data_IF_759241647738
#
_entry.id   IF_759241647738
#
_cell.length_a   1.000
_cell.length_b   1.000
_cell.length_c   1.000
_cell.angle_alpha   90.00
_cell.angle_beta   90.00
_cell.angle_gamma   90.00
#
_symmetry.space_group_name_H-M   'P 1'
#
loop_
_entity.id
_entity.type
_entity.pdbx_description
1 polymer ?
#
# COMPACT_ATOMS: atom_id res chain seq x y z
N UNK A 1 16.56 7.41 5.12
CA UNK A 1 18.87 7.81 5.16
C UNK A 1 19.00 6.20 4.72
N UNK A 2 19.63 6.03 3.91
CA UNK A 2 20.56 5.04 3.87
C UNK A 2 21.94 5.29 4.11
N UNK A 3 22.21 4.37 5.21
CA UNK A 3 23.92 4.51 5.77
C UNK A 3 24.50 3.37 3.99
N UNK A 4 25.60 4.20 3.91
CA UNK A 4 26.34 3.46 2.72
C UNK A 4 28.03 3.21 4.00
N UNK A 5 28.27 2.23 4.58
CA UNK A 5 29.48 1.68 5.06
C UNK A 5 30.57 1.86 4.23
N UNK A 6 30.82 3.10 5.52
CA UNK A 6 32.30 3.51 5.21
C UNK A 6 34.06 2.64 5.44
N UNK A 7 33.37 1.78 6.57
CA UNK A 7 34.53 0.77 6.89
C UNK A 7 33.41 -0.23 7.92
N UNK A 8 34.46 -1.52 7.12
CA UNK A 8 33.28 -2.76 7.54
C UNK A 8 33.70 -2.89 9.27
N UNK A 9 32.57 -3.39 9.67
CA UNK A 9 32.92 -4.35 10.92
C UNK A 9 33.78 -5.29 11.44
N UNK A 10 34.82 -4.65 12.11
CA UNK A 10 35.49 -5.85 12.16
C UNK A 10 35.08 -6.72 13.55
N UNK A 11 34.49 -8.15 13.02
CA UNK A 11 34.37 -8.70 13.96
C UNK A 11 35.39 -9.75 14.17
N UNK A 12 36.18 -9.99 15.23
CA UNK A 12 36.93 -10.74 15.62
C UNK A 12 37.45 -12.05 14.71
N UNK A 13 38.67 -12.48 14.47
CA UNK A 13 39.44 -13.27 14.81
C UNK A 13 40.60 -12.90 14.76
N UNK A 14 41.17 -12.92 16.27
CA UNK A 14 42.74 -12.83 16.54
C UNK A 14 43.04 -14.44 16.64
N UNK A 15 43.63 -14.90 15.77
CA UNK A 15 44.91 -15.87 16.30
C UNK A 15 46.25 -15.47 17.13
N UNK A 16 46.36 -15.64 18.18
CA UNK A 16 47.30 -15.53 19.18
C UNK A 16 48.25 -16.27 18.48
N UNK A 17 49.52 -15.22 18.67
CA UNK A 17 51.10 -15.54 18.67
C UNK A 17 51.33 -15.59 16.86
N UNK A 18 51.58 -13.98 16.71
CA UNK A 18 53.22 -13.88 16.29
C UNK A 18 53.10 -14.08 14.48
N UNK A 19 53.34 -13.26 14.13
CA UNK A 19 53.95 -12.90 12.92
C UNK A 19 54.17 -11.34 12.64
N UNK A 20 55.10 -10.25 12.34
CA UNK A 20 54.95 -9.24 11.84
C UNK A 20 53.99 -9.19 10.49
N UNK A 21 54.04 -7.73 9.74
CA UNK A 21 53.77 -7.39 8.39
C UNK A 21 54.80 -6.32 8.26
N UNK A 22 56.37 -6.23 7.67
CA UNK A 22 56.57 -5.34 7.04
C UNK A 22 55.92 -4.61 5.73
N UNK A 23 55.68 -3.24 5.74
CA UNK A 23 56.04 -2.44 4.87
C UNK A 23 57.48 -1.51 4.96
N UNK A 24 58.47 -1.96 4.66
CA UNK A 24 59.42 -0.80 4.37
C UNK A 24 59.99 -1.06 2.97
N UNK A 25 60.07 -0.20 2.43
CA UNK A 25 60.50 -0.58 0.43
C UNK A 25 62.11 -0.23 0.69
N UNK A 26 63.11 -1.05 0.88
CA UNK A 26 64.49 -0.90 0.35
C UNK A 26 64.81 -1.64 -0.67
N UNK A 27 65.12 -1.07 -1.55
CA UNK A 27 65.65 -1.99 -3.03
C UNK A 27 67.29 -1.07 -2.96
N UNK A 28 68.17 -1.75 -1.98
CA UNK A 28 69.55 -1.71 -2.20
C UNK A 28 69.97 -2.71 -3.38
N UNK A 29 70.41 -1.88 -4.63
CA UNK A 29 71.52 -2.43 -5.37
C UNK A 29 72.55 -1.24 -5.07
N UNK A 30 73.67 -1.90 -4.81
CA UNK A 30 75.16 -1.49 -4.51
C UNK A 30 75.59 -0.26 -5.66
N UNK A 31 75.72 1.14 -5.05
CA UNK A 31 77.19 1.34 -5.16
C UNK A 31 77.07 2.99 -4.36
N UNK A 32 77.96 3.15 -3.56
CA UNK A 32 78.47 4.26 -3.20
C UNK A 32 77.74 5.36 -2.64
N UNK A 33 77.76 6.11 -1.15
CA UNK A 33 77.86 7.34 -0.45
C UNK A 33 76.91 8.05 0.04
N UNK A 34 76.76 7.82 1.38
CA UNK A 34 75.90 9.26 2.12
C UNK A 34 74.69 9.31 2.17
N UNK A 35 74.00 9.20 3.61
CA UNK A 35 73.19 10.09 4.70
C UNK A 35 71.73 10.30 3.36
N UNK A 36 70.69 9.36 3.92
CA UNK A 36 69.52 9.97 3.61
C UNK A 36 68.53 9.39 4.72
N UNK A 37 68.34 9.77 5.85
CA UNK A 37 67.61 9.63 7.25
C UNK A 37 66.43 9.09 6.54
N UNK A 38 65.66 8.19 6.17
CA UNK A 38 64.01 8.74 5.40
C UNK A 38 63.17 8.19 6.83
N UNK A 39 63.03 10.06 7.20
CA UNK A 39 61.91 9.49 8.20
C UNK A 39 60.34 9.52 8.05
N UNK A 40 59.90 7.98 8.07
CA UNK A 40 58.35 7.39 7.44
C UNK A 40 57.73 7.91 8.80
N UNK A 41 57.45 9.77 8.86
CA UNK A 41 56.57 10.20 9.97
C UNK A 41 55.32 9.06 9.65
N UNK A 42 54.16 8.64 10.13
CA UNK A 42 52.76 8.06 10.41
C UNK A 42 52.20 9.58 10.20
N UNK A 43 51.51 9.53 9.19
CA UNK A 43 50.95 10.87 8.55
C UNK A 43 49.39 10.61 9.91
N UNK A 44 48.61 10.06 9.68
CA UNK A 44 47.31 9.88 10.94
C UNK A 44 47.62 8.43 11.35
N UNK A 45 47.39 8.68 12.53
CA UNK A 45 47.13 7.79 13.86
C UNK A 45 45.70 7.34 13.86
N UNK A 46 45.77 6.09 13.77
CA UNK A 46 44.59 5.44 14.19
C UNK A 46 44.67 4.82 15.56
N UNK A 47 43.64 5.66 16.31
CA UNK A 47 43.62 5.38 18.03
C UNK A 47 42.47 4.71 18.28
N UNK A 48 42.07 3.78 19.46
CA UNK A 48 40.84 3.26 20.10
C UNK A 48 40.86 3.95 20.98
N UNK A 49 39.58 4.99 21.01
CA UNK A 49 39.28 5.50 22.21
C UNK A 49 37.49 5.00 22.93
N UNK A 50 36.78 5.39 23.55
CA UNK A 50 35.52 4.91 24.60
C UNK A 50 34.69 6.06 24.14
N UNK A 51 33.51 5.83 23.89
CA UNK A 51 32.33 6.66 23.45
C UNK A 51 31.62 6.81 24.82
N UNK A 52 31.14 7.34 24.84
CA UNK A 52 29.88 8.55 25.78
C UNK A 52 28.99 6.74 26.82
N UNK A 53 28.77 5.60 25.90
CA UNK A 53 28.48 4.48 26.27
C UNK A 53 29.64 3.32 26.80
N UNK A 54 30.55 3.75 26.79
CA UNK A 54 32.03 2.81 27.43
C UNK A 54 32.49 1.79 26.19
N UNK A 55 31.91 1.91 24.82
CA UNK A 55 32.15 1.27 23.74
C UNK A 55 33.12 1.56 23.40
N UNK A 56 34.51 0.53 22.36
CA UNK A 56 35.36 0.91 21.93
C UNK A 56 34.85 1.65 20.31
N UNK A 57 36.05 2.68 19.92
CA UNK A 57 35.50 3.23 18.92
C UNK A 57 36.94 3.56 18.50
N UNK A 58 36.99 3.41 16.88
CA UNK A 58 38.09 3.73 16.17
C UNK A 58 38.33 5.19 15.52
N UNK A 59 38.92 6.42 16.22
CA UNK A 59 39.42 7.44 15.81
C UNK A 59 40.83 7.65 14.97
N UNK A 60 40.70 8.62 14.13
CA UNK A 60 41.81 9.10 13.63
C UNK A 60 42.36 10.55 13.74
N UNK A 61 43.73 10.64 14.01
CA UNK A 61 43.77 11.67 14.66
C UNK A 61 45.17 12.07 14.24
N UNK A 62 45.57 13.57 14.08
CA UNK A 62 46.91 14.01 13.63
C UNK A 62 47.34 15.47 14.31
N UNK A 63 48.26 16.01 14.53
CA UNK A 63 48.24 16.80 15.73
C UNK A 63 50.18 17.18 15.46
N UNK A 64 50.30 17.14 14.20
CA UNK A 64 51.65 17.66 14.05
C UNK A 64 51.70 19.46 13.31
N UNK A 65 51.04 19.63 14.14
CA UNK A 65 50.87 21.58 14.27
C UNK A 65 52.44 22.25 14.50
N UNK A 66 53.40 21.65 15.04
CA UNK A 66 54.81 22.10 15.59
C UNK A 66 55.48 22.33 13.84
N UNK A 67 55.77 21.50 12.68
CA UNK A 67 56.12 21.25 11.92
C UNK A 67 55.47 22.26 10.98
N UNK A 68 56.35 23.07 9.78
CA UNK A 68 56.18 23.57 9.14
C UNK A 68 55.55 22.92 7.46
N UNK A 69 54.50 23.29 6.45
CA UNK A 69 54.30 22.63 5.57
C UNK A 69 54.16 21.13 5.59
N UNK A 70 52.89 21.10 6.36
CA UNK A 70 52.37 19.78 6.86
C UNK A 70 51.38 19.39 5.37
N UNK A 71 51.26 17.94 5.43
CA UNK A 71 50.27 17.42 3.80
C UNK A 71 50.18 16.10 4.27
N UNK A 72 49.04 16.06 5.81
CA UNK A 72 48.80 14.59 5.80
C UNK A 72 47.14 14.08 5.71
N UNK A 73 47.56 12.86 4.83
CA UNK A 73 46.62 12.30 3.69
C UNK A 73 45.71 11.03 4.65
N UNK A 74 44.52 11.36 4.97
CA UNK A 74 43.97 10.04 5.02
C UNK A 74 42.95 9.63 3.87
N UNK A 75 43.04 8.61 3.49
CA UNK A 75 42.00 8.28 2.84
C UNK A 75 40.60 7.32 3.02
N UNK A 76 39.54 7.61 2.61
CA UNK A 76 38.19 6.07 2.94
C UNK A 76 38.83 4.58 1.95
N UNK A 77 38.03 3.55 2.37
CA UNK A 77 37.90 2.97 1.67
C UNK A 77 37.32 3.31 0.16
N UNK A 78 36.95 2.44 -1.17
CA UNK A 78 36.12 2.64 -2.00
C UNK A 78 34.30 2.74 -2.04
N UNK A 79 33.52 3.58 -1.79
CA UNK A 79 32.57 3.59 -1.27
C UNK A 79 31.55 3.28 -2.31
N UNK A 80 30.55 2.27 -2.77
CA UNK A 80 29.76 1.94 -3.93
C UNK A 80 28.46 3.24 -4.15
N UNK A 81 28.27 3.82 -5.10
CA UNK A 81 27.40 4.78 -5.10
C UNK A 81 25.78 4.58 -5.03
N UNK A 82 25.92 3.01 -5.48
CA UNK A 82 24.16 2.90 -5.42
C UNK A 82 23.09 3.73 -6.41
N UNK A 83 22.30 3.79 -6.04
CA UNK A 83 21.22 4.34 -6.41
C UNK A 83 21.30 6.05 -6.38
N UNK A 84 22.19 6.33 -5.38
CA UNK A 84 22.48 7.81 -5.27
C UNK A 84 23.17 8.73 -6.25
N UNK A 85 22.46 9.93 -6.30
CA UNK A 85 22.65 10.96 -7.32
C UNK A 85 23.64 11.59 -6.41
N UNK A 86 23.05 11.95 -5.33
CA UNK A 86 23.57 13.38 -4.30
C UNK A 86 24.19 12.07 -2.89
N UNK A 87 25.27 13.03 -2.79
CA UNK A 87 25.54 12.43 -1.21
C UNK A 87 25.49 13.14 -0.03
N UNK A 88 25.77 13.08 1.35
CA UNK A 88 26.01 13.71 2.30
C UNK A 88 26.72 12.75 3.15
N UNK A 89 28.18 13.72 3.37
CA UNK A 89 29.02 13.44 4.71
C UNK A 89 28.56 14.28 5.84
N UNK A 90 28.63 13.20 6.32
CA UNK A 90 28.31 13.76 7.99
C UNK A 90 29.49 13.57 9.10
N UNK A 91 30.47 14.22 9.48
CA UNK A 91 31.63 14.36 9.94
C UNK A 91 31.32 14.66 11.32
N UNK A 92 31.96 14.13 12.43
CA UNK A 92 31.84 14.20 13.81
C UNK A 92 33.64 14.25 14.41
N UNK A 93 33.95 15.66 14.72
CA UNK A 93 35.25 15.34 15.04
C UNK A 93 35.71 16.56 15.94
N UNK A 94 36.68 16.52 16.32
CA UNK A 94 36.97 17.48 17.73
C UNK A 94 38.17 18.21 17.46
N UNK A 95 38.70 19.33 17.26
CA UNK A 95 39.76 20.10 16.80
C UNK A 95 39.86 21.27 18.06
N UNK A 96 41.59 21.41 18.42
CA UNK A 96 42.10 21.94 19.38
C UNK A 96 42.55 23.08 18.71
N UNK A 97 41.82 24.47 19.84
CA UNK A 97 42.29 25.92 19.34
C UNK A 97 43.73 25.99 19.57
N UNK A 98 44.51 26.56 18.66
CA UNK A 98 45.79 27.11 18.46
C UNK A 98 46.20 27.79 19.20
N UNK A 99 45.17 28.92 19.82
CA UNK A 99 45.83 29.55 21.25
C UNK A 99 46.25 28.87 22.01
N UNK A 100 45.59 27.75 22.34
CA UNK A 100 45.59 27.14 23.43
C UNK A 100 47.06 25.79 23.30
N UNK A 101 47.96 26.05 22.25
CA UNK A 101 49.32 25.33 21.66
C UNK A 101 50.15 26.85 22.32
N UNK A 102 51.74 26.41 23.01
CA UNK A 102 52.28 27.11 23.03
C UNK A 102 53.09 27.03 21.64
N UNK A 103 54.15 28.03 21.49
CA UNK A 103 54.86 27.65 20.33
C UNK A 103 54.75 27.64 18.80
N UNK A 104 53.11 27.91 18.18
CA UNK A 104 52.55 27.31 16.72
C UNK A 104 52.29 28.33 16.36
N UNK A 105 52.17 29.51 16.40
CA UNK A 105 52.09 30.96 15.95
C UNK A 105 52.48 30.80 14.36
N UNK A 106 51.59 30.57 13.14
CA UNK A 106 52.11 30.32 12.05
C UNK A 106 51.85 29.51 11.06
N UNK A 107 52.54 28.23 12.04
CA UNK A 107 52.30 27.26 11.31
C UNK A 107 50.58 26.14 11.91
N UNK A 108 50.60 26.34 13.08
CA UNK A 108 48.56 25.67 13.26
C UNK A 108 47.83 26.59 12.89
N UNK A 109 46.83 25.38 12.43
CA UNK A 109 45.38 25.83 11.87
C UNK A 109 44.60 24.90 12.17
N UNK A 110 43.14 25.70 12.16
CA UNK A 110 41.75 24.97 12.68
C UNK A 110 40.55 24.56 11.88
N UNK A 111 41.50 24.11 10.58
CA UNK A 111 40.85 23.75 9.48
C UNK A 111 41.85 22.75 8.94
N UNK A 112 40.68 21.70 8.31
CA UNK A 112 41.06 20.46 7.38
C UNK A 112 39.71 20.49 6.22
N UNK A 113 40.66 19.92 5.43
CA UNK A 113 40.33 20.01 3.57
C UNK A 113 39.46 18.36 3.27
N UNK A 114 38.10 18.36 3.31
CA UNK A 114 37.36 17.01 2.40
C UNK A 114 37.60 17.01 0.70
N UNK A 115 37.86 16.12 0.76
CA UNK A 115 38.07 15.86 -0.74
C UNK A 115 37.41 14.42 -1.41
N UNK A 116 36.93 14.51 -2.82
CA UNK A 116 36.36 13.00 -2.92
C UNK A 116 37.74 13.30 -4.62
N UNK A 117 36.83 11.53 -4.96
CA UNK A 117 37.45 10.97 -6.15
C UNK A 117 36.30 9.96 -7.02
N UNK A 118 35.78 10.36 -7.77
CA UNK A 118 34.96 9.67 -8.74
C UNK A 118 35.87 7.92 -9.53
N UNK A 119 35.26 6.84 -8.86
CA UNK A 119 35.82 6.04 -10.11
C UNK A 119 35.10 4.83 -10.33
N UNK A 120 34.91 3.96 -11.24
CA UNK A 120 34.17 3.19 -11.43
C UNK A 120 34.41 1.87 -11.07
N UNK A 121 36.10 1.09 -10.77
CA UNK A 121 36.32 0.44 -10.01
C UNK A 121 36.78 0.51 -9.05
N UNK A 122 36.82 0.00 -7.27
CA UNK A 122 37.70 -0.23 -6.51
C UNK A 122 39.30 -0.31 -7.08
N UNK A 123 40.50 0.68 -6.54
CA UNK A 123 41.82 0.66 -6.81
C UNK A 123 42.41 -0.56 -5.96
N UNK A 124 43.11 -1.46 -7.24
CA UNK A 124 43.93 -2.43 -6.49
C UNK A 124 44.83 -2.21 -5.49
N UNK A 125 45.24 -3.20 -4.53
CA UNK A 125 46.07 -3.40 -3.49
C UNK A 125 47.63 -2.34 -3.86
N UNK A 126 48.24 -2.23 -4.96
CA UNK A 126 49.25 -2.17 -5.64
C UNK A 126 48.88 -0.48 -6.62
N UNK A 127 47.80 -0.41 -6.37
CA UNK A 127 47.61 0.93 -7.21
C UNK A 127 48.13 2.45 -6.03
N UNK A 128 48.88 3.58 -6.80
CA UNK A 128 49.41 4.63 -6.70
C UNK A 128 48.02 5.74 -5.71
N UNK A 129 48.39 6.15 -4.58
CA UNK A 129 47.27 7.26 -4.28
C UNK A 129 47.99 8.64 -4.91
N UNK A 130 47.23 8.88 -5.57
CA UNK A 130 47.37 10.20 -6.88
C UNK A 130 46.79 11.85 -6.09
N UNK A 131 47.53 12.08 -5.57
CA UNK A 131 46.81 13.12 -4.74
C UNK A 131 45.78 14.55 -5.71
N UNK A 132 46.44 14.71 -6.94
CA UNK A 132 46.12 15.15 -7.88
C UNK A 132 44.53 15.02 -8.52
N UNK A 133 44.03 13.29 -8.44
CA UNK A 133 42.68 13.30 -8.85
C UNK A 133 41.53 13.16 -7.79
N UNK A 134 42.04 14.15 -6.60
CA UNK A 134 40.87 14.23 -6.33
C UNK A 134 40.49 15.78 -6.30
N UNK A 135 39.48 15.84 -6.04
CA UNK A 135 38.65 16.95 -5.97
C UNK A 135 37.57 17.63 -4.76
N UNK A 136 38.40 19.13 -4.20
CA UNK A 136 37.98 19.48 -3.30
C UNK A 136 36.90 19.68 -2.80
N UNK A 137 36.02 19.53 -2.20
CA UNK A 137 34.63 19.61 -1.49
C UNK A 137 34.42 20.72 -0.48
N UNK A 138 35.16 21.01 0.47
CA UNK A 138 35.11 22.14 1.23
C UNK A 138 36.49 21.99 2.25
N UNK A 139 36.82 23.32 2.81
CA UNK A 139 37.76 23.33 4.01
C UNK A 139 36.56 23.41 5.03
N UNK A 140 36.72 22.41 6.21
CA UNK A 140 36.59 21.73 7.39
C UNK A 140 36.86 22.62 8.27
N UNK A 141 35.44 23.03 9.04
CA UNK A 141 35.68 24.30 10.35
C UNK A 141 35.11 23.51 11.29
N UNK A 142 35.71 24.04 12.95
CA UNK A 142 35.16 23.60 13.60
C UNK A 142 34.13 24.39 14.62
N UNK A 143 33.01 24.60 14.94
CA UNK A 143 31.92 25.42 15.19
C UNK A 143 32.80 25.74 16.84
N UNK A 144 33.07 24.78 17.67
CA UNK A 144 33.69 25.15 18.95
C UNK A 144 34.89 23.93 18.76
N UNK A 145 35.86 25.38 19.44
CA UNK A 145 37.17 24.42 19.22
C UNK A 145 37.20 23.72 20.81
N UNK A 146 38.18 22.98 21.51
CA UNK A 146 38.48 22.79 22.88
C UNK A 146 39.97 23.60 23.19
N UNK A 147 40.08 24.47 24.38
CA UNK A 147 41.29 24.56 25.19
C UNK A 147 41.74 23.66 26.04
N UNK A 148 43.54 24.35 26.36
CA UNK A 148 43.92 23.88 27.78
C UNK A 148 42.82 23.57 28.94
N UNK A 149 41.88 24.71 29.25
CA UNK A 149 41.35 24.46 30.31
C UNK A 149 40.13 23.77 30.10
N UNK A 150 39.77 23.25 28.94
CA UNK A 150 38.69 22.33 28.89
C UNK A 150 39.19 20.76 28.73
N UNK A 151 40.58 20.70 29.08
CA UNK A 151 41.03 19.51 29.10
C UNK A 151 41.43 19.21 30.25
N UNK A 152 41.52 20.73 31.11
CA UNK A 152 41.68 20.07 32.77
C UNK A 152 40.45 19.53 33.37
N UNK A 153 39.04 19.95 32.95
CA UNK A 153 37.61 19.67 32.92
C UNK A 153 37.55 18.17 31.98
N UNK A 154 37.91 17.51 31.20
CA UNK A 154 38.35 16.12 30.68
C UNK A 154 37.07 16.79 29.90
N UNK A 155 36.60 17.71 29.20
CA UNK A 155 35.85 18.01 28.36
C UNK A 155 36.01 18.13 26.51
N UNK A 156 35.83 16.95 26.11
CA UNK A 156 35.70 17.61 24.48
C UNK A 156 34.47 18.00 24.11
N UNK A 157 34.88 19.19 22.80
CA UNK A 157 34.23 20.01 22.01
C UNK A 157 33.85 18.87 20.99
N UNK A 158 32.87 18.19 20.71
CA UNK A 158 32.85 17.37 19.31
C UNK A 158 31.29 18.34 18.41
N UNK A 159 32.22 18.81 17.18
CA UNK A 159 31.56 19.36 15.77
C UNK A 159 31.34 18.54 15.23
N UNK A 160 30.21 18.61 14.92
CA UNK A 160 29.27 17.63 13.75
C UNK A 160 29.11 18.60 12.34
N UNK A 161 29.75 18.28 11.79
CA UNK A 161 29.88 18.93 9.66
C UNK A 161 28.93 18.42 8.59
N UNK A 162 28.07 19.10 7.91
CA UNK A 162 27.81 18.09 6.82
C UNK A 162 27.44 18.92 5.82
N UNK A 163 28.55 17.98 4.61
CA UNK A 163 28.18 18.47 3.48
C UNK A 163 27.97 17.58 2.02
N UNK A 164 27.12 18.31 1.09
CA UNK A 164 26.16 18.07 0.24
C UNK A 164 27.59 17.79 -1.08
N UNK A 165 27.62 16.15 -1.66
CA UNK A 165 28.62 16.16 -2.85
C UNK A 165 27.27 15.22 -4.11
N UNK A 166 27.53 15.78 -5.08
CA UNK A 166 26.96 15.53 -6.06
C UNK A 166 26.72 16.59 -7.48
N UNK A 167 26.76 16.44 -8.61
CA UNK A 167 25.66 14.75 -9.06
C UNK A 167 26.97 13.91 -8.97
N UNK A 168 27.07 12.26 -8.53
CA UNK A 168 28.12 11.73 -8.72
C UNK A 168 27.42 10.32 -9.91
N UNK A 169 28.56 10.51 -11.19
CA UNK A 169 28.64 10.08 -12.28
C UNK A 169 28.97 8.45 -12.50
N UNK A 170 30.06 8.26 -11.49
CA UNK A 170 30.50 6.67 -11.49
C UNK A 170 29.86 6.09 -10.82
N UNK A 171 30.32 4.99 -10.85
CA UNK A 171 29.71 3.60 -9.63
C UNK A 171 30.28 3.73 -8.57
N UNK A 172 31.20 4.46 -7.90
CA UNK A 172 31.60 4.73 -7.02
C UNK A 172 32.69 6.01 -6.56
N UNK A 173 32.94 6.36 -5.56
CA UNK A 173 34.66 6.91 -5.08
C UNK A 173 35.24 6.84 -3.77
N UNK A 174 35.78 7.91 -3.70
CA UNK A 174 36.43 8.29 -1.89
C UNK A 174 36.69 8.85 -2.05
N UNK A 175 36.33 9.42 -0.45
CA UNK A 175 36.67 10.54 0.28
C UNK A 175 37.90 10.74 0.91
N UNK A 176 38.58 11.76 0.90
CA UNK A 176 39.89 12.02 1.86
C UNK A 176 39.95 13.34 2.36
N UNK A 177 40.91 13.25 3.61
CA UNK A 177 40.83 14.23 4.52
C UNK A 177 42.09 14.76 4.45
N UNK A 178 42.63 15.99 4.42
CA UNK A 178 44.11 16.37 3.90
C UNK A 178 43.61 17.63 5.08
N UNK A 179 44.94 16.91 5.90
CA UNK A 179 45.50 18.31 7.57
C UNK A 179 46.66 18.98 6.30
N UNK A 180 46.78 20.01 7.11
CA UNK A 180 47.48 21.31 6.69
C UNK A 180 48.37 21.75 7.84
N UNK A 181 48.31 21.29 8.97
CA UNK A 181 48.85 21.73 10.46
C UNK A 181 48.00 22.05 11.21
N UNK A 182 46.54 21.39 11.60
CA UNK A 182 45.62 21.34 12.66
C UNK A 182 46.01 20.21 13.47
N UNK A 183 45.34 20.28 14.85
CA UNK A 183 45.44 19.55 15.64
C UNK A 183 43.96 19.12 15.95
N UNK A 184 43.62 17.53 15.41
CA UNK A 184 42.56 17.26 14.81
C UNK A 184 41.88 15.39 15.18
N UNK A 185 40.72 15.21 15.95
CA UNK A 185 40.51 14.03 15.99
C UNK A 185 39.36 13.58 15.08
N UNK A 186 39.22 13.13 14.31
CA UNK A 186 38.17 12.41 13.55
C UNK A 186 37.54 10.96 14.13
N UNK A 187 36.28 11.37 14.56
CA UNK A 187 35.56 10.44 15.54
C UNK A 187 34.43 9.78 14.72
N UNK A 188 33.89 10.38 13.67
CA UNK A 188 33.04 9.41 12.69
C UNK A 188 32.96 10.30 11.19
N UNK A 189 32.73 9.23 10.86
CA UNK A 189 32.81 9.76 9.07
C UNK A 189 31.34 8.84 8.78
N UNK A 190 30.16 9.39 8.17
CA UNK A 190 28.94 9.01 7.76
C UNK A 190 28.82 9.42 6.93
N UNK A 191 28.44 8.54 5.74
CA UNK A 191 27.86 9.13 4.50
C UNK A 191 26.73 8.28 4.03
N UNK A 192 26.12 8.97 3.33
CA UNK A 192 24.46 8.54 3.24
C UNK A 192 23.66 9.31 2.08
N UNK A 193 22.52 9.10 1.77
CA UNK A 193 21.55 9.44 0.99
C UNK A 193 19.97 9.71 1.34
N UNK A 194 19.94 10.57 0.71
CA UNK A 194 18.47 10.12 1.31
C UNK A 194 17.28 9.69 -0.23
N UNK A 195 16.22 9.28 0.54
CA UNK A 195 15.08 8.31 -0.73
C UNK A 195 14.13 8.63 0.42
N UNK A 196 13.10 8.31 -0.48
CA UNK A 196 11.51 8.51 -0.55
C UNK A 196 11.09 6.80 -0.21
N UNK A 197 11.14 5.79 0.95
CA UNK A 197 11.04 4.87 1.47
C UNK A 197 9.64 4.01 0.57
N UNK A 198 10.17 2.80 0.21
CA UNK A 198 9.13 2.49 -0.28
C UNK A 198 7.37 2.25 0.60
N UNK A 199 6.02 2.55 0.32
CA UNK A 199 4.91 2.77 1.25
C UNK A 199 3.99 2.29 0.27
N UNK A 200 2.90 2.11 1.41
CA UNK A 200 1.61 2.09 0.73
C UNK A 200 0.54 2.73 1.47
N UNK A 201 -0.13 3.54 0.28
CA UNK A 201 -0.96 4.65 0.62
C UNK A 201 -2.57 4.45 -0.43
N UNK A 202 -3.20 4.87 0.50
CA UNK A 202 -4.71 4.46 -0.26
C UNK A 202 -4.76 3.22 -1.54
N UNK A 203 -4.24 2.30 -0.92
CA UNK A 203 -4.46 0.50 -1.68
C UNK A 203 -3.03 0.88 -2.83
N UNK A 204 -2.42 1.49 -2.77
CA UNK A 204 -1.53 1.70 -3.92
C UNK A 204 -0.24 2.09 -3.31
N UNK A 205 0.84 0.31 -3.77
CA UNK A 205 1.92 0.36 -3.28
C UNK A 205 3.00 1.62 -4.55
N UNK A 206 4.38 2.41 -3.93
CA UNK A 206 4.86 3.28 -3.97
C UNK A 206 6.62 2.71 -3.57
N UNK A 207 7.31 2.56 -4.65
CA UNK A 207 8.72 2.18 -4.84
C UNK A 207 9.83 3.21 -3.93
N UNK A 208 10.46 2.40 -3.40
CA UNK A 208 11.86 3.00 -3.36
C UNK A 208 12.04 4.35 -4.18
N UNK A 209 12.13 5.80 -3.56
CA UNK A 209 12.32 6.42 -5.28
C UNK A 209 13.52 7.56 -4.76
N UNK A 210 14.97 7.85 -5.58
CA UNK A 210 16.15 8.59 -5.18
C UNK A 210 15.17 10.18 -5.56
N UNK A 211 14.85 11.61 -4.73
CA UNK A 211 15.06 12.15 -5.02
C UNK A 211 16.02 12.64 -6.51
N UNK A 212 15.69 13.87 -6.73
CA UNK A 212 16.59 14.64 -7.95
C UNK A 212 17.50 15.70 -7.51
N UNK A 213 18.89 16.05 -8.21
CA UNK A 213 19.45 16.64 -7.76
C UNK A 213 19.30 18.04 -7.56
N UNK A 214 18.28 18.55 -8.10
CA UNK A 214 17.66 20.22 -7.63
C UNK A 214 17.20 19.89 -6.53
N UNK A 215 17.52 20.80 -5.39
CA UNK A 215 16.53 20.53 -4.28
C UNK A 215 15.44 21.45 -4.43
N UNK A 216 14.34 21.96 -5.36
CA UNK A 216 13.49 22.73 -5.66
C UNK A 216 12.39 21.46 -6.31
N UNK A 217 12.98 20.38 -7.26
CA UNK A 217 11.92 19.60 -7.97
C UNK A 217 11.64 18.43 -7.27
N UNK A 218 10.00 18.37 -7.30
CA UNK A 218 9.34 16.90 -6.75
C UNK A 218 9.62 16.06 -7.70
N UNK A 219 10.04 14.66 -7.37
CA UNK A 219 10.00 13.65 -8.41
C UNK A 219 8.08 13.13 -8.38
N UNK A 220 7.48 12.98 -9.15
CA UNK A 220 5.94 12.80 -9.50
C UNK A 220 6.53 11.11 -9.51
N UNK A 221 5.93 10.25 -8.47
CA UNK A 221 5.85 8.63 -8.37
C UNK A 221 4.32 8.47 -8.74
N UNK A 222 3.80 7.72 -9.34
CA UNK A 222 2.83 6.69 -9.91
C UNK A 222 2.84 5.35 -9.10
N UNK A 223 1.86 5.42 -8.42
CA UNK A 223 1.68 4.16 -7.54
C UNK A 223 0.88 2.94 -8.70
N UNK A 224 1.65 1.65 -7.95
CA UNK A 224 0.90 0.52 -8.32
C UNK A 224 -0.38 0.22 -7.21
N UNK A 225 -1.81 -0.22 -7.61
CA UNK A 225 -2.64 -0.83 -6.79
C UNK A 225 -2.10 -2.02 -6.40
N UNK A 226 -2.50 -2.40 -5.30
CA UNK A 226 -1.90 -3.71 -4.90
C UNK A 226 -3.30 -4.75 -5.38
N UNK A 227 -2.61 -6.07 -5.04
CA UNK A 227 -3.18 -6.83 -5.14
C UNK A 227 -5.12 -7.10 -4.98
N UNK A 228 -5.66 -7.64 -5.73
CA UNK A 228 -7.17 -7.39 -5.16
C UNK A 228 -7.44 -6.32 -5.31
N UNK A 229 -7.25 -4.70 -5.89
CA UNK A 229 -7.57 -3.64 -5.37
C UNK A 229 -7.58 -2.98 -7.38
N UNK A 230 -8.14 -2.39 -7.84
CA UNK A 230 -8.29 -1.54 -8.62
C UNK A 230 -8.20 -0.23 -8.76
N UNK A 231 -7.79 0.66 -9.80
CA UNK A 231 -7.31 1.95 -10.03
C UNK A 231 -8.79 2.90 -10.11
N UNK A 232 -9.14 3.38 -9.04
CA UNK A 232 -10.20 4.25 -9.13
C UNK A 232 -9.85 5.97 -9.37
N UNK A 233 -9.11 6.23 -8.88
CA UNK A 233 -8.21 7.74 -9.82
C UNK A 233 -7.04 7.29 -9.46
N UNK A 234 -5.78 7.98 -10.21
CA UNK A 234 -4.67 7.50 -10.82
C UNK A 234 -3.75 8.00 -9.60
N UNK A 235 -3.05 6.84 -8.66
CA UNK A 235 -2.63 6.93 -7.60
C UNK A 235 -1.22 7.65 -7.63
N UNK A 236 -1.08 8.67 -6.95
CA UNK A 236 0.17 9.23 -7.12
C UNK A 236 0.87 9.91 -5.68
N UNK A 237 2.34 10.13 -6.08
CA UNK A 237 3.05 11.00 -4.58
C UNK A 237 4.18 11.82 -5.37
N UNK A 238 4.92 12.56 -4.44
CA UNK A 238 5.86 13.51 -4.93
C UNK A 238 7.03 12.96 -3.66
N UNK A 239 8.05 12.79 -4.15
CA UNK A 239 9.43 12.61 -2.93
C UNK A 239 10.19 13.87 -3.41
N UNK A 240 10.35 14.37 -2.40
CA UNK A 240 10.67 15.75 -1.91
C UNK A 240 12.03 15.32 -1.81
N UNK A 241 13.15 16.61 -1.84
CA UNK A 241 14.69 16.60 -1.79
C UNK A 241 14.84 16.11 -0.31
N UNK A 242 14.19 15.92 0.73
CA UNK A 242 14.78 15.69 1.96
C UNK A 242 14.27 14.17 2.41
N UNK A 243 13.82 13.38 1.21
CA UNK A 243 13.41 12.15 1.48
C UNK A 243 12.15 11.77 1.64
N UNK A 244 10.94 13.03 1.84
CA UNK A 244 9.72 12.97 2.36
C UNK A 244 8.96 12.52 1.23
N UNK A 245 7.73 11.80 1.33
CA UNK A 245 6.71 11.57 0.41
C UNK A 245 5.42 12.91 0.94
N UNK A 246 4.81 13.45 -0.28
CA UNK A 246 4.74 14.67 0.05
C UNK A 246 3.15 13.92 -1.03
N UNK A 247 1.87 15.43 -0.84
CA UNK A 247 0.44 15.32 -1.09
C UNK A 247 0.26 13.96 -1.77
N UNK A 248 -0.48 13.24 -1.77
CA UNK A 248 -1.26 11.93 -2.18
C UNK A 248 -2.54 12.31 -3.02
N UNK A 249 -2.25 12.11 -4.31
CA UNK A 249 -3.52 12.02 -5.30
C UNK A 249 -3.58 10.75 -5.21
N UNK A 250 -5.18 11.03 -5.78
CA UNK A 250 -5.71 9.18 -6.33
C UNK A 250 -6.07 8.61 -5.52
N UNK A 251 -6.46 7.36 -5.64
CA UNK A 251 -6.55 5.99 -4.71
C UNK A 251 -6.56 4.96 -5.58
N UNK A 252 -6.82 3.54 -5.09
CA UNK A 252 -7.15 2.40 -5.54
C UNK A 252 -8.44 2.10 -5.18
N UNK A 253 -9.23 0.90 -4.52
CA UNK A 253 -10.20 0.92 -3.62
C UNK A 253 -10.24 -0.83 -4.36
N UNK A 254 -10.56 -1.70 -3.21
CA UNK A 254 -10.96 -2.87 -3.31
C UNK A 254 -11.68 -3.35 -4.16
N UNK A 255 -11.87 -4.73 -5.12
CA UNK A 255 -11.95 -5.01 -6.18
C UNK A 255 -13.32 -6.41 -5.12
N UNK A 256 -14.55 -6.21 -6.35
CA UNK A 256 -15.44 -7.08 -5.99
C UNK A 256 -15.13 -8.50 -5.69
N UNK A 257 -15.87 -8.63 -4.37
CA UNK A 257 -15.24 -10.08 -3.44
C UNK A 257 -14.19 -9.71 -2.20
N UNK A 258 -13.49 -8.35 -2.12
CA UNK A 258 -12.18 -8.27 -1.49
C UNK A 258 -12.40 -7.25 -0.20
N UNK A 259 -12.21 -6.75 0.88
CA UNK A 259 -12.09 -5.79 1.73
C UNK A 259 -10.50 -5.86 2.41
N UNK A 260 -10.17 -4.70 2.26
CA UNK A 260 -8.77 -4.17 3.21
C UNK A 260 -7.50 -5.52 2.36
N UNK A 261 -7.45 -5.98 1.35
CA UNK A 261 -6.93 -7.30 0.63
C UNK A 261 -6.81 -8.49 1.15
N UNK A 262 -8.11 -8.60 1.87
CA UNK A 262 -8.86 -9.98 1.61
C UNK A 262 -9.53 -10.40 1.28
N UNK A 263 -9.87 -11.67 1.35
CA UNK A 263 -10.95 -11.89 0.64
C UNK A 263 -12.80 -12.35 1.28
N UNK A 264 -13.58 -12.00 0.82
CA UNK A 264 -14.52 -12.24 1.46
C UNK A 264 -15.24 -13.64 2.05
N UNK A 265 -14.76 -13.58 3.12
CA UNK A 265 -15.06 -15.17 4.03
C UNK A 265 -16.41 -15.63 3.19
N UNK A 266 -16.51 -17.04 3.40
CA UNK A 266 -17.91 -17.83 3.05
C UNK A 266 -18.75 -17.45 4.21
N UNK A 267 -19.98 -16.85 3.54
CA UNK A 267 -21.40 -16.44 4.08
C UNK A 267 -21.18 -15.13 4.08
N UNK A 268 -20.21 -14.42 3.58
CA UNK A 268 -20.18 -13.15 3.03
C UNK A 268 -19.86 -13.07 1.36
N UNK A 269 -20.11 -11.74 0.99
CA UNK A 269 -20.10 -11.45 -0.52
C UNK A 269 -19.52 -10.04 -0.41
N UNK A 270 -19.13 -9.57 -1.23
CA UNK A 270 -19.11 -7.96 -1.83
C UNK A 270 -19.63 -7.71 -3.35
N UNK A 271 -20.85 -7.10 -3.79
CA UNK A 271 -21.25 -7.14 -4.92
C UNK A 271 -20.60 -5.92 -5.79
N UNK A 272 -19.98 -4.77 -5.55
CA UNK A 272 -18.95 -3.66 -6.04
C UNK A 272 -17.75 -3.25 -5.24
N UNK A 273 -16.93 -3.05 -6.33
CA UNK A 273 -15.96 -2.54 -6.24
C UNK A 273 -15.47 -1.07 -4.87
N UNK A 274 -15.14 -0.87 -4.05
CA UNK A 274 -15.13 0.03 -3.13
C UNK A 274 -14.46 -0.35 -1.97
N UNK A 275 -14.02 0.80 -0.82
CA UNK A 275 -14.08 0.28 -0.02
C UNK A 275 -14.93 0.06 1.46
N UNK A 276 -15.88 -0.47 1.00
CA UNK A 276 -16.32 -1.22 1.70
C UNK A 276 -15.91 -2.49 2.23
N UNK A 277 -16.88 -3.17 3.72
CA UNK A 277 -16.66 -4.35 4.04
C UNK A 277 -17.42 -5.27 3.35
N UNK A 278 -17.07 -6.80 3.50
CA UNK A 278 -17.90 -8.10 2.93
C UNK A 278 -18.81 -7.65 3.87
N UNK A 279 -20.47 -7.57 3.19
CA UNK A 279 -21.75 -8.03 3.97
C UNK A 279 -22.33 -9.48 4.02
N UNK A 280 -23.17 -9.90 5.39
CA UNK A 280 -23.39 -11.15 5.19
C UNK A 280 -24.46 -11.12 4.21
N UNK A 281 -24.49 -12.70 3.80
CA UNK A 281 -25.45 -12.81 2.89
C UNK A 281 -26.70 -12.47 3.06
N UNK A 282 -27.30 -11.89 2.47
CA UNK A 282 -29.19 -11.80 2.96
C UNK A 282 -29.95 -13.35 3.25
N UNK A 283 -31.13 -13.01 3.82
CA UNK A 283 -31.67 -14.42 3.86
C UNK A 283 -31.94 -15.15 2.41
N UNK A 284 -32.10 -16.39 2.96
CA UNK A 284 -32.02 -17.71 2.05
C UNK A 284 -31.30 -17.32 0.34
N UNK A 285 -30.16 -17.05 1.11
CA UNK A 285 -29.28 -17.41 0.12
C UNK A 285 -27.52 -17.53 1.11
N UNK A 286 -26.58 -17.65 0.37
CA UNK A 286 -25.40 -18.71 0.84
C UNK A 286 -23.91 -17.95 -0.10
N UNK A 287 -23.13 -18.19 -0.13
CA UNK A 287 -22.27 -18.04 -0.35
C UNK A 287 -20.96 -18.93 0.05
N UNK A 288 -20.22 -19.97 -0.40
CA UNK A 288 -19.37 -21.37 -0.20
C UNK A 288 -17.91 -21.12 -0.33
N UNK A 289 -17.98 -20.14 -1.03
CA UNK A 289 -16.62 -19.77 -1.92
C UNK A 289 -15.96 -18.58 -0.84
N UNK A 290 -14.56 -18.27 -1.05
CA UNK A 290 -14.06 -16.84 -0.48
C UNK A 290 -14.11 -15.81 -2.06
N UNK A 291 -14.02 -14.75 -1.67
CA UNK A 291 -14.07 -13.58 -2.51
C UNK A 291 -15.38 -13.82 -3.36
N UNK A 292 -16.60 -13.76 -2.45
CA UNK A 292 -18.08 -14.52 -3.49
C UNK A 292 -18.22 -13.19 -3.59
N UNK A 293 -18.53 -12.66 -5.19
CA UNK A 293 -18.87 -11.22 -5.38
C UNK A 293 -20.80 -10.99 -5.35
N UNK A 294 -21.22 -12.25 -5.32
CA UNK A 294 -22.83 -12.23 -4.69
C UNK A 294 -22.88 -13.57 -4.39
N UNK A 295 -24.07 -13.54 -3.51
CA UNK A 295 -24.62 -15.02 -2.82
C UNK A 295 -25.64 -15.75 -3.53
N UNK A 296 -25.69 -17.05 -3.51
CA UNK A 296 -26.60 -17.78 -4.04
C UNK A 296 -27.70 -18.02 -3.67
N UNK A 297 -29.05 -18.03 -4.32
CA UNK A 297 -30.13 -18.36 -3.63
C UNK A 297 -30.43 -19.84 -3.11
N UNK A 298 -30.41 -20.04 -2.07
CA UNK A 298 -30.97 -21.75 -1.13
C UNK A 298 -32.12 -22.05 -2.64
N UNK A 299 -32.41 -23.51 -2.56
CA UNK A 299 -33.17 -24.45 -3.74
C UNK A 299 -34.79 -23.65 -3.15
N UNK A 300 -35.27 -23.46 -4.20
CA UNK A 300 -37.15 -22.80 -4.21
C UNK A 300 -37.28 -21.42 -4.37
N UNK A 301 -36.00 -20.79 -3.91
CA UNK A 301 -35.66 -19.12 -3.53
C UNK A 301 -34.87 -18.67 -4.84
N UNK A 302 -35.44 -17.34 -5.42
CA UNK A 302 -35.13 -16.78 -6.52
C UNK A 302 -34.78 -14.91 -6.40
N UNK A 303 -34.11 -14.66 -6.86
CA UNK A 303 -33.43 -13.21 -7.45
C UNK A 303 -34.41 -12.88 -8.95
N UNK A 304 -35.22 -12.20 -9.05
CA UNK A 304 -35.49 -11.80 -10.29
C UNK A 304 -34.44 -10.48 -10.97
N UNK A 305 -34.87 -10.78 -12.08
CA UNK A 305 -33.26 -9.97 -13.23
C UNK A 305 -32.93 -8.25 -13.05
N UNK A 306 -34.08 -7.93 -11.92
CA UNK A 306 -33.91 -6.15 -12.02
C UNK A 306 -33.97 -6.03 -10.06
N UNK A 307 -33.75 -7.22 -9.28
CA UNK A 307 -33.25 -7.13 -8.07
C UNK A 307 -31.67 -6.85 -8.10
N UNK A 308 -31.64 -6.29 -6.67
CA UNK A 308 -30.16 -5.75 -6.61
C UNK A 308 -29.51 -7.08 -5.55
N UNK A 309 -28.27 -7.43 -5.88
CA UNK A 309 -27.64 -8.33 -5.19
C UNK A 309 -27.45 -8.40 -3.63
N UNK A 310 -27.92 -7.15 -3.36
CA UNK A 310 -28.34 -6.72 -1.61
C UNK A 310 -29.60 -7.06 -1.17
N UNK A 311 -30.18 -7.55 -2.17
CA UNK A 311 -31.89 -8.28 -1.73
C UNK A 311 -31.77 -9.50 -1.31
N UNK A 312 -32.67 -9.79 -0.58
CA UNK A 312 -33.27 -11.25 0.09
C UNK A 312 -33.65 -11.93 -1.13
N UNK A 313 -33.23 -13.71 -1.05
CA UNK A 313 -33.53 -14.28 -2.49
C UNK A 313 -35.26 -14.57 -1.67
N UNK A 314 -35.99 -14.48 -2.98
CA UNK A 314 -37.53 -14.68 -2.26
C UNK A 314 -37.99 -15.74 -3.34
N UNK A 315 -39.46 -16.15 -3.00
CA UNK A 315 -40.16 -17.14 -3.51
C UNK A 315 -41.39 -16.67 -3.61
N UNK A 316 -41.80 -17.84 -5.01
CA UNK A 316 -43.47 -17.49 -5.47
C UNK A 316 -44.41 -17.13 -3.96
N UNK A 317 -45.48 -16.24 -4.00
CA UNK A 317 -46.40 -16.85 -3.56
C UNK A 317 -47.54 -17.91 -3.06
N UNK A 318 -47.95 -18.17 -1.89
CA UNK A 318 -49.05 -18.85 -1.73
C UNK A 318 -50.41 -18.72 -2.32
N UNK A 319 -51.19 -19.52 -2.20
CA UNK A 319 -52.79 -19.07 -3.26
C UNK A 319 -53.37 -18.50 -2.18
N UNK A 320 -54.18 -17.39 -3.33
CA UNK A 320 -55.20 -16.53 -2.39
C UNK A 320 -56.22 -17.52 -1.05
N UNK A 321 -56.92 -16.33 -0.39
CA UNK A 321 -57.49 -16.92 0.88
C UNK A 321 -59.07 -16.45 0.97
N UNK A 322 -59.72 -16.96 1.41
CA UNK A 322 -61.26 -16.66 1.72
C UNK A 322 -61.59 -15.69 0.47
N UNK A 323 -62.32 -16.67 -0.99
CA UNK A 323 -62.95 -16.48 -2.04
C UNK A 323 -64.11 -16.57 -1.70
N UNK A 324 -64.82 -15.09 -2.42
CA UNK A 324 -66.49 -15.01 -2.13
C UNK A 324 -67.12 -14.71 -3.71
N UNK A 325 -67.74 -14.73 -3.36
CA UNK A 325 -68.88 -14.07 -4.61
C UNK A 325 -69.90 -14.05 -4.37
N UNK A 326 -70.52 -12.87 -5.18
CA UNK A 326 -71.98 -11.92 -5.01
C UNK A 326 -72.66 -11.93 -6.62
N UNK A 327 -73.68 -12.32 -6.55
CA UNK A 327 -74.24 -12.24 -7.89
C UNK A 327 -75.49 -11.49 -7.62
N UNK A 328 -75.39 -10.15 -8.39
CA UNK A 328 -76.43 -8.75 -8.45
C UNK A 328 -76.56 -8.63 -10.02
N UNK A 329 -78.13 -8.98 -9.77
CA UNK A 329 -78.62 -8.91 -11.27
C UNK A 329 -77.65 -9.88 -12.77
N UNK A 330 -76.69 -9.23 -13.38
CA UNK A 330 -76.35 -9.41 -14.81
C UNK A 330 -74.57 -9.55 -14.31
N UNK A 331 -74.52 -9.58 -12.77
CA UNK A 331 -72.83 -9.15 -12.47
C UNK A 331 -72.33 -10.01 -11.32
N UNK A 332 -71.21 -10.81 -11.46
CA UNK A 332 -70.82 -11.47 -10.93
C UNK A 332 -70.02 -10.62 -10.24
N UNK A 333 -69.72 -10.72 -9.12
CA UNK A 333 -68.66 -9.76 -8.11
C UNK A 333 -67.63 -10.59 -7.46
N UNK A 334 -66.70 -11.04 -7.70
CA UNK A 334 -65.69 -12.21 -7.34
C UNK A 334 -64.74 -11.23 -6.48
N UNK A 335 -64.08 -11.68 -5.17
CA UNK A 335 -63.59 -10.87 -4.26
C UNK A 335 -62.46 -12.27 -3.18
N UNK A 336 -61.22 -11.54 -2.99
CA UNK A 336 -60.26 -12.59 -2.77
C UNK A 336 -59.55 -11.70 -1.66
N UNK A 337 -58.89 -12.48 -0.62
CA UNK A 337 -57.69 -12.22 0.72
C UNK A 337 -56.41 -12.44 -0.24
N UNK A 338 -55.62 -11.61 0.11
CA UNK A 338 -54.16 -12.09 -0.21
C UNK A 338 -54.21 -13.55 0.36
N UNK A 339 -52.74 -14.00 -0.22
CA UNK A 339 -52.04 -15.07 -0.04
C UNK A 339 -51.53 -14.59 1.78
N UNK A 340 -51.56 -15.95 2.54
CA UNK A 340 -50.91 -15.69 3.38
C UNK A 340 -49.33 -15.42 3.56
N UNK A 341 -48.60 -15.91 2.40
CA UNK A 341 -47.42 -16.25 2.87
C UNK A 341 -47.09 -15.20 0.93
N UNK A 342 -46.73 -14.03 1.13
CA UNK A 342 -46.64 -13.44 -0.19
C UNK A 342 -45.14 -13.55 -1.08
N UNK A 343 -44.38 -14.66 -0.23
CA UNK A 343 -42.63 -15.07 -0.55
C UNK A 343 -41.85 -14.31 -0.04
N UNK A 344 -42.14 -12.76 0.68
CA UNK A 344 -41.25 -11.76 0.65
C UNK A 344 -41.44 -10.84 -0.09
N UNK A 345 -42.31 -10.81 -1.52
CA UNK A 345 -42.21 -9.46 -2.28
C UNK A 345 -43.77 -8.46 -1.67
N UNK A 346 -43.48 -7.50 -2.43
CA UNK A 346 -44.53 -6.78 -2.79
C UNK A 346 -45.72 -6.42 -3.93
N UNK A 347 -44.52 -6.91 -5.04
CA UNK A 347 -45.44 -6.98 -6.19
C UNK A 347 -46.03 -8.05 -7.07
N UNK A 348 -47.25 -8.67 -5.70
CA UNK A 348 -47.86 -9.85 -6.23
C UNK A 348 -48.86 -8.88 -6.69
N UNK A 349 -49.13 -10.00 -7.96
CA UNK A 349 -50.65 -10.14 -8.80
C UNK A 349 -51.35 -11.29 -8.88
N UNK A 350 -52.48 -11.02 -9.00
CA UNK A 350 -53.40 -12.39 -9.40
C UNK A 350 -54.19 -11.97 -10.82
N UNK A 351 -53.87 -13.40 -11.40
CA UNK A 351 -54.77 -13.59 -12.69
C UNK A 351 -56.10 -14.74 -12.61
N UNK A 352 -57.26 -14.11 -13.57
CA UNK A 352 -58.18 -15.01 -12.93
C UNK A 352 -58.59 -15.94 -14.39
N UNK A 353 -58.43 -17.38 -14.01
CA UNK A 353 -59.18 -18.13 -15.19
C UNK A 353 -60.48 -18.74 -14.82
N UNK A 354 -60.82 -18.89 -15.45
CA UNK A 354 -62.68 -19.22 -16.03
C UNK A 354 -62.85 -20.56 -16.40
N UNK A 355 -63.65 -21.44 -15.45
CA UNK A 355 -63.70 -22.47 -16.50
C UNK A 355 -65.56 -23.28 -16.09
N UNK A 356 -65.92 -23.23 -17.50
CA UNK A 356 -67.13 -23.99 -17.09
C UNK A 356 -67.54 -25.31 -17.49
N UNK A 357 -68.36 -25.62 -16.01
CA UNK A 357 -68.60 -27.38 -15.70
C UNK A 357 -69.87 -27.60 -16.18
N UNK A 358 -70.06 -28.91 -16.81
CA UNK A 358 -71.45 -29.39 -17.59
C UNK A 358 -72.18 -30.00 -15.81
N UNK A 359 -73.01 -30.53 -16.21
CA UNK A 359 -73.83 -31.01 -15.20
C UNK A 359 -73.51 -33.05 -15.43
N UNK A 360 -72.78 -33.75 -14.59
CA UNK A 360 -72.80 -35.10 -14.90
C UNK A 360 -71.61 -35.30 -15.72
N UNK A 361 -70.10 -35.53 -14.92
CA UNK A 361 -69.15 -35.92 -14.81
C UNK A 361 -67.98 -35.26 -16.18
N UNK A 362 -68.56 -34.78 -16.94
CA UNK A 362 -68.03 -34.03 -18.09
C UNK A 362 -66.92 -32.80 -17.57
N UNK A 363 -65.65 -33.17 -18.35
CA UNK A 363 -64.39 -32.03 -18.13
C UNK A 363 -64.87 -30.94 -17.99
N UNK A 364 -64.47 -29.84 -17.60
CA UNK A 364 -64.51 -28.38 -17.63
C UNK A 364 -63.61 -27.58 -18.65
N UNK A 365 -64.47 -26.47 -19.17
CA UNK A 365 -63.82 -26.36 -20.61
C UNK A 365 -63.76 -24.76 -20.11
N UNK A 366 -63.03 -24.22 -20.93
CA UNK A 366 -61.96 -22.65 -20.50
C UNK A 366 -63.82 -21.76 -21.15
N UNK A 367 -63.87 -20.98 -20.54
CA UNK A 367 -65.16 -19.85 -20.74
C UNK A 367 -65.04 -19.15 -21.64
N UNK A 368 -66.04 -19.06 -22.86
CA UNK A 368 -65.78 -18.69 -24.15
C UNK A 368 -65.61 -17.00 -24.35
N UNK A 369 -64.83 -16.39 -24.90
CA UNK A 369 -64.43 -15.10 -24.91
C UNK A 369 -65.52 -14.28 -24.67
N UNK A 370 -66.67 -14.34 -24.64
CA UNK A 370 -68.01 -13.67 -24.60
C UNK A 370 -68.12 -12.72 -23.29
N UNK A 371 -68.13 -13.45 -22.60
CA UNK A 371 -67.78 -13.29 -20.71
C UNK A 371 -66.91 -12.46 -20.51
N UNK A 372 -66.91 -10.71 -19.98
CA UNK A 372 -66.59 -9.93 -19.96
C UNK A 372 -65.89 -9.99 -17.99
N UNK A 373 -64.53 -9.25 -18.28
CA UNK A 373 -63.59 -9.28 -16.51
C UNK A 373 -63.70 -7.64 -16.66
N UNK A 374 -64.09 -7.19 -15.19
CA UNK A 374 -63.95 -5.96 -15.09
C UNK A 374 -63.12 -5.59 -14.11
N UNK A 375 -61.82 -5.03 -14.01
CA UNK A 375 -60.75 -5.30 -15.29
C UNK A 375 -60.37 -6.21 -15.19
N UNK A 376 -59.41 -6.33 -16.27
CA UNK A 376 -58.78 -7.54 -17.15
C UNK A 376 -58.37 -8.53 -16.58
N UNK A 377 -58.80 -9.67 -16.61
CA UNK A 377 -58.54 -11.00 -15.85
C UNK A 377 -57.13 -11.24 -15.66
N UNK A 378 -55.84 -10.47 -15.97
CA UNK A 378 -54.63 -10.94 -15.89
C UNK A 378 -53.69 -9.66 -14.81
N UNK A 379 -52.66 -9.77 -14.62
CA UNK A 379 -52.24 -8.69 -13.86
C UNK A 379 -52.56 -7.85 -13.08
N UNK A 380 -53.82 -8.42 -12.54
CA UNK A 380 -54.93 -7.70 -11.25
C UNK A 380 -53.78 -7.28 -9.95
N UNK A 381 -53.58 -6.18 -9.81
CA UNK A 381 -53.53 -5.32 -8.09
C UNK A 381 -54.48 -5.49 -7.00
N UNK A 382 -55.58 -5.27 -7.77
CA UNK A 382 -56.56 -5.81 -6.94
C UNK A 382 -57.55 -7.03 -6.29
N UNK A 383 -57.27 -7.27 -5.30
CA UNK A 383 -58.27 -8.53 -4.85
C UNK A 383 -59.56 -8.51 -5.00
N UNK A 384 -60.29 -8.15 -6.40
CA UNK A 384 -61.49 -8.03 -6.81
C UNK A 384 -61.50 -8.00 -8.33
N UNK A 385 -62.66 -9.01 -8.93
CA UNK A 385 -62.91 -8.39 -10.09
C UNK A 385 -64.42 -8.91 -10.08
N UNK A 386 -65.33 -8.17 -11.62
CA UNK A 386 -66.73 -8.43 -11.71
C UNK A 386 -66.87 -8.92 -13.19
N UNK A 387 -67.41 -9.67 -13.00
CA UNK A 387 -67.88 -11.03 -14.50
C UNK A 387 -69.07 -10.64 -15.09
N UNK A 388 -69.78 -10.47 -15.89
CA UNK A 388 -70.70 -9.50 -16.92
C UNK A 388 -70.70 -10.86 -17.84
N UNK A 389 -72.02 -10.78 -19.01
CA UNK A 389 -71.97 -11.38 -19.92
C UNK A 389 -72.16 -13.34 -19.11
N UNK A 390 -71.98 -13.81 -18.68
CA UNK A 390 -72.24 -15.31 -18.23
C UNK A 390 -73.75 -15.76 -18.60
N UNK A 391 -73.51 -17.02 -18.80
CA UNK A 391 -74.84 -18.00 -19.31
C UNK A 391 -75.65 -18.38 -17.89
N UNK A 392 -76.76 -18.20 -17.45
CA UNK A 392 -77.24 -18.41 -17.05
C UNK A 392 -77.88 -19.92 -16.63
N UNK A 393 -77.96 -20.13 -15.53
CA UNK A 393 -78.04 -21.93 -15.42
C UNK A 393 -77.03 -22.54 -15.81
N UNK A 394 -75.52 -21.86 -15.58
CA UNK A 394 -74.52 -22.78 -15.94
C UNK A 394 -73.71 -22.63 -14.40
N UNK A 395 -73.03 -23.63 -14.55
CA UNK A 395 -71.56 -24.10 -13.04
C UNK A 395 -70.75 -23.41 -13.46
N UNK A 396 -69.67 -22.84 -12.86
CA UNK A 396 -68.24 -21.97 -13.65
C UNK A 396 -67.60 -22.14 -12.16
N UNK A 397 -66.63 -22.72 -12.58
CA UNK A 397 -65.77 -22.92 -11.48
C UNK A 397 -64.24 -21.60 -12.18
N UNK A 398 -63.94 -20.82 -11.05
CA UNK A 398 -62.86 -19.42 -11.33
C UNK A 398 -61.93 -20.00 -10.67
N UNK A 399 -60.58 -20.20 -10.99
CA UNK A 399 -59.39 -20.33 -10.42
C UNK A 399 -58.30 -19.01 -10.23
N UNK A 400 -58.36 -18.42 -8.83
CA UNK A 400 -57.33 -17.57 -9.17
C UNK A 400 -55.44 -17.34 -8.70
N UNK A 401 -54.82 -17.65 -9.28
CA UNK A 401 -53.58 -17.56 -9.12
C UNK A 401 -52.93 -16.18 -8.19
N UNK A 402 -51.90 -16.15 -7.77
CA UNK A 402 -50.84 -15.18 -6.79
C UNK A 402 -49.65 -15.18 -7.68
N UNK A 403 -49.26 -14.58 -8.32
CA UNK A 403 -47.90 -14.05 -9.14
C UNK A 403 -47.17 -13.19 -8.41
N UNK A 404 -46.09 -13.10 -8.48
CA UNK A 404 -45.13 -12.40 -8.08
C UNK A 404 -43.65 -12.48 -8.61
N UNK A 405 -42.68 -10.93 -9.27
CA UNK A 405 -41.51 -11.21 -9.74
C UNK A 405 -40.72 -12.54 -10.25
N UNK A 406 -41.19 -13.48 -9.10
CA UNK A 406 -40.14 -15.10 -9.20
C UNK A 406 -41.15 -16.25 -9.58
N UNK A 407 -42.11 -15.82 -9.82
CA UNK A 407 -43.03 -16.80 -10.03
C UNK A 407 -42.94 -17.93 -11.30
N UNK A 408 -41.85 -17.25 -12.33
CA UNK A 408 -41.71 -17.63 -13.64
C UNK A 408 -40.43 -18.09 -13.60
N UNK A 409 -39.52 -18.39 -12.58
CA UNK A 409 -38.23 -18.76 -12.19
C UNK A 409 -37.90 -20.32 -11.67
N UNK A 410 -39.15 -19.95 -11.11
CA UNK A 410 -39.00 -22.16 -10.52
C UNK A 410 -40.12 -22.82 -11.41
N UNK A 411 -39.71 -23.85 -11.21
CA UNK A 411 -40.89 -25.02 -11.50
C UNK A 411 -41.82 -25.74 -10.75
N UNK A 412 -41.70 -25.09 -9.97
CA UNK A 412 -43.29 -25.02 -8.58
C UNK A 412 -44.23 -25.31 -8.99
N UNK A 413 -44.78 -25.95 -8.90
CA UNK A 413 -46.18 -25.75 -9.32
C UNK A 413 -46.97 -24.76 -8.92
N UNK A 414 -47.99 -24.15 -9.48
CA UNK A 414 -48.51 -22.89 -9.12
C UNK A 414 -49.81 -22.64 -8.34
N UNK A 415 -49.73 -22.49 -6.77
CA UNK A 415 -50.88 -22.30 -5.99
C UNK A 415 -51.78 -21.75 -6.27
N UNK A 416 -52.81 -22.91 -6.43
CA UNK A 416 -54.52 -21.93 -7.30
C UNK A 416 -55.42 -21.64 -6.33
N UNK A 417 -56.15 -20.60 -6.34
CA UNK A 417 -57.44 -21.20 -5.41
C UNK A 417 -58.40 -20.77 -6.17
N UNK A 418 -59.41 -22.00 -5.65
CA UNK A 418 -60.49 -22.38 -6.44
C UNK A 418 -62.03 -22.01 -5.90
N UNK A 419 -62.87 -21.22 -6.58
CA UNK A 419 -64.32 -21.22 -6.40
C UNK A 419 -65.27 -21.56 -7.21
N UNK A 420 -66.73 -22.65 -7.30
CA UNK A 420 -67.35 -22.60 -7.98
C UNK A 420 -68.74 -22.36 -7.68
N UNK A 421 -69.19 -21.33 -8.87
CA UNK A 421 -70.68 -20.73 -8.71
C UNK A 421 -72.00 -20.79 -9.76
N UNK A 422 -72.83 -21.58 -9.07
CA UNK A 422 -73.96 -21.91 -9.81
C UNK A 422 -74.85 -20.71 -9.86
N UNK A 423 -75.14 -20.54 -10.89
CA UNK A 423 -76.25 -19.24 -11.60
C UNK A 423 -77.58 -19.69 -11.39
N UNK A 424 -77.74 -19.97 -10.24
CA UNK A 424 -79.37 -20.38 -10.46
C UNK A 424 -80.40 -18.46 -10.54
N UNK A 425 -81.38 -18.66 -11.33
CA UNK A 425 -82.44 -17.27 -11.91
C UNK A 425 -82.87 -16.78 -10.39
N UNK A 426 -82.44 -15.75 -9.86
CA UNK A 426 -83.02 -14.95 -9.07
C UNK A 426 -84.48 -14.50 -9.51
N UNK A 427 -85.04 -14.48 -9.26
CA UNK A 427 -86.76 -14.16 -9.62
C UNK A 427 -87.69 -15.10 -9.95
N UNK A 428 -88.53 -15.54 -8.91
CA UNK A 428 -89.98 -15.05 -8.84
C UNK A 428 -90.25 -13.76 -7.12
#
# INVERSE_FOLDING_TARGET
>A
INLIPVFPSWVEHCPSRGFTPFYCFLQLSHYLSSHSSVLCSPQWDAITEMDEHNRPIHTFQVCHVMEPNQNNWLRTNWIPRQAAQKIYVELRFTLRDCNSIPWVSGTCKETFNLLYFETDEPHGATAHFHTNDYAKIDTIAADESFTQTDLGDRVLRLNTEVREVGPIARKGFYLAFQDVGACIALVSVRVYYKKCPSTLRNLAAFPDTVPRVDSSSLVEVRGACVENAEERDTPRLYCGADGDWLVPLGRCVCSIGYEESDACRPGFYKAFAGNIKCSKCPPHSSSHTEGSAQCHCEKNYYRASKDPPTMACTRPPSSPRNMVFNINETALFLEWTPPSDTGGRKDVTYNVFCFRCGADGQACEACNSNMRFVPKPTGLTSTSVVVQDFVAHANYTFQIEALNGVSGLGRSERQLANITVSTEQAGE
#
